data_IF_814571645670
#
_entry.id   IF_814571645670
#
_cell.length_a   1.000
_cell.length_b   1.000
_cell.length_c   1.000
_cell.angle_alpha   90.00
_cell.angle_beta   90.00
_cell.angle_gamma   90.00
#
_symmetry.space_group_name_H-M   'P 1'
#
loop_
_entity.id
_entity.type
_entity.pdbx_description
1 polymer ?
#
# COMPACT_ATOMS: atom_id res chain seq x y z
N UNK A 1 18.85 -8.43 -18.66
CA UNK A 1 17.97 -6.62 -19.95
C UNK A 1 18.20 -6.15 -18.89
N UNK A 2 18.63 -4.35 -18.48
CA UNK A 2 18.50 -4.32 -17.41
C UNK A 2 17.45 -3.20 -18.12
N UNK A 3 16.12 -3.56 -17.20
CA UNK A 3 14.94 -2.72 -17.22
C UNK A 3 14.95 -1.24 -16.22
N UNK A 4 15.15 -0.32 -17.31
CA UNK A 4 14.91 1.40 -16.75
C UNK A 4 13.93 1.12 -16.72
N UNK A 5 13.88 0.95 -15.10
CA UNK A 5 12.14 1.69 -14.54
C UNK A 5 12.30 2.86 -14.44
N UNK A 6 11.48 3.50 -15.85
CA UNK A 6 10.84 4.48 -15.85
C UNK A 6 9.69 4.72 -14.25
N UNK A 7 10.30 5.44 -13.44
CA UNK A 7 9.75 5.61 -12.35
C UNK A 7 8.32 6.30 -12.55
N UNK A 8 7.28 5.48 -12.95
CA UNK A 8 5.96 6.23 -13.15
C UNK A 8 5.61 6.16 -11.87
N UNK A 9 4.55 7.58 -11.96
CA UNK A 9 4.33 8.10 -10.54
C UNK A 9 2.62 8.40 -11.46
N UNK A 10 1.67 7.92 -10.57
CA UNK A 10 0.18 8.67 -10.47
C UNK A 10 0.12 9.76 -10.98
N UNK A 11 -0.42 10.43 -11.65
CA UNK A 11 -0.38 11.57 -12.09
C UNK A 11 -1.30 12.39 -10.67
N UNK A 12 -0.88 13.35 -10.59
CA UNK A 12 -1.72 14.40 -9.55
C UNK A 12 -3.46 13.82 -9.29
N UNK A 13 -3.64 14.00 -10.63
CA UNK A 13 -5.48 14.09 -10.77
C UNK A 13 -6.08 12.74 -10.74
N UNK A 14 -5.15 11.91 -10.88
CA UNK A 14 -5.72 10.14 -10.88
C UNK A 14 -5.58 9.63 -9.15
N UNK A 15 -4.69 10.41 -8.66
CA UNK A 15 -4.36 10.45 -6.87
C UNK A 15 -5.95 10.96 -6.29
N UNK A 16 -6.08 12.08 -6.90
CA UNK A 16 -7.48 12.88 -6.00
C UNK A 16 -8.77 12.63 -6.08
N UNK A 17 -8.76 11.52 -7.51
CA UNK A 17 -9.78 10.97 -7.89
C UNK A 17 -9.52 9.88 -6.85
N UNK A 18 -9.17 8.89 -7.02
CA UNK A 18 -8.92 7.87 -6.21
C UNK A 18 -9.12 8.11 -4.77
N UNK A 19 -8.15 9.09 -4.14
CA UNK A 19 -8.79 9.61 -2.64
C UNK A 19 -10.13 9.89 -2.29
N UNK A 20 -11.01 10.66 -3.06
CA UNK A 20 -11.98 11.48 -3.33
C UNK A 20 -13.27 10.21 -3.21
N UNK A 21 -13.09 8.96 -3.79
CA UNK A 21 -13.92 7.52 -3.65
C UNK A 21 -13.86 6.45 -2.88
N UNK A 22 -12.34 6.80 -2.01
CA UNK A 22 -12.07 5.88 -0.99
C UNK A 22 -13.40 6.22 0.53
N UNK A 23 -13.80 5.44 1.34
CA UNK A 23 -14.37 5.41 2.58
C UNK A 23 -13.69 6.56 3.40
N UNK A 24 -14.01 6.73 4.33
CA UNK A 24 -13.80 7.65 5.08
C UNK A 24 -12.39 7.39 6.22
N UNK A 25 -12.64 5.56 6.63
CA UNK A 25 -12.06 5.35 7.10
C UNK A 25 -10.09 5.01 6.20
N UNK A 26 -10.59 4.78 5.28
CA UNK A 26 -9.55 4.38 4.19
C UNK A 26 -8.63 6.00 4.33
N UNK A 27 -9.26 6.74 3.92
CA UNK A 27 -8.66 8.20 4.24
C UNK A 27 -8.06 8.77 5.34
N UNK A 28 -8.25 8.48 6.19
CA UNK A 28 -8.44 8.38 7.59
C UNK A 28 -6.42 7.94 7.84
N UNK A 29 -6.53 6.17 7.50
CA UNK A 29 -5.37 5.62 7.92
C UNK A 29 -4.17 6.20 6.90
N UNK A 30 -4.46 6.34 5.50
CA UNK A 30 -3.69 7.05 4.72
C UNK A 30 -2.80 8.17 5.17
N UNK A 31 -3.95 9.22 5.73
CA UNK A 31 -3.54 10.51 5.80
C UNK A 31 -2.16 10.05 7.48
N UNK A 32 -2.51 9.25 8.61
CA UNK A 32 -2.00 8.90 9.75
C UNK A 32 -0.94 8.22 9.17
N UNK A 33 -0.80 7.37 8.27
CA UNK A 33 0.20 7.11 7.65
C UNK A 33 1.35 7.28 7.18
N UNK A 34 0.57 9.13 6.14
CA UNK A 34 1.56 9.92 5.89
C UNK A 34 1.88 10.64 6.70
N UNK A 35 1.41 10.94 7.56
CA UNK A 35 2.11 11.75 8.75
C UNK A 35 3.46 10.64 9.73
N UNK A 36 2.94 9.77 9.99
CA UNK A 36 4.31 8.52 10.33
C UNK A 36 5.08 8.51 9.53
N UNK A 37 5.17 8.51 8.47
CA UNK A 37 6.57 8.65 7.74
C UNK A 37 6.85 10.09 6.96
N UNK A 38 6.28 10.75 7.23
CA UNK A 38 6.48 12.15 6.96
C UNK A 38 6.99 12.64 5.52
N UNK A 39 5.80 11.82 4.97
CA UNK A 39 5.04 12.01 3.47
C UNK A 39 4.42 12.43 2.94
N UNK A 40 4.10 12.65 1.66
CA UNK A 40 2.74 12.84 1.05
C UNK A 40 1.82 11.84 0.80
N UNK A 41 0.54 12.74 0.93
CA UNK A 41 -0.15 11.64 0.69
C UNK A 41 -0.68 10.79 -0.75
N UNK A 42 0.15 11.50 -1.86
CA UNK A 42 0.54 10.60 -2.93
C UNK A 42 1.64 9.91 -2.57
N UNK A 43 2.40 9.83 -2.00
CA UNK A 43 3.37 8.86 -1.47
C UNK A 43 2.95 7.59 -0.94
N UNK A 44 2.64 8.16 0.07
CA UNK A 44 1.93 7.03 0.55
C UNK A 44 1.04 5.91 0.18
N UNK A 45 0.39 6.49 -0.41
CA UNK A 45 -1.12 5.78 -1.48
C UNK A 45 0.24 5.41 -2.85
N UNK A 46 0.93 5.30 -3.27
CA UNK A 46 1.79 4.66 -4.08
C UNK A 46 2.58 3.97 -3.49
N UNK A 47 3.43 4.00 -2.61
CA UNK A 47 3.56 3.52 -1.34
C UNK A 47 2.81 2.09 -0.77
N UNK A 48 1.78 2.12 -0.52
CA UNK A 48 0.58 1.02 -0.59
C UNK A 48 0.13 0.11 -1.46
N UNK A 49 0.17 0.61 -2.76
CA UNK A 49 -0.08 0.35 -3.56
C UNK A 49 1.07 -1.19 -4.33
N UNK A 50 2.49 -0.41 -4.09
CA UNK A 50 3.32 -1.05 -4.66
C UNK A 50 3.68 -2.38 -3.54
N UNK A 51 3.16 -2.05 -2.17
CA UNK A 51 3.46 -2.86 -1.20
C UNK A 51 2.25 -3.62 -1.13
N UNK A 52 1.54 -3.55 -1.79
CA UNK A 52 0.56 -4.86 -1.93
C UNK A 52 0.97 -5.52 -3.44
N UNK A 53 1.26 -4.81 -4.27
CA UNK A 53 2.20 -5.76 -5.29
C UNK A 53 3.08 -6.55 -5.31
N UNK A 54 4.19 -6.10 -4.52
CA UNK A 54 5.13 -6.92 -4.09
C UNK A 54 4.70 -8.61 -3.30
N UNK A 55 5.12 -9.75 -3.88
CA UNK A 55 5.44 -10.83 -4.06
C UNK A 55 6.19 -11.28 -2.87
N UNK A 56 6.79 -10.65 -2.13
CA UNK A 56 7.57 -11.10 -1.13
C UNK A 56 6.99 -9.96 0.28
N UNK A 57 5.89 -9.53 0.28
CA UNK A 57 4.73 -8.71 0.85
C UNK A 57 4.13 -9.85 1.39
N UNK A 58 4.11 -9.59 2.94
CA UNK A 58 3.50 -10.61 3.88
C UNK A 58 1.92 -10.06 3.44
N UNK A 59 1.60 -11.20 2.92
CA UNK A 59 0.32 -11.51 2.34
C UNK A 59 -0.77 -11.81 3.61
N UNK A 60 -2.16 -11.46 3.02
CA UNK A 60 -2.98 -12.07 4.12
C UNK A 60 -3.71 -13.63 4.33
N UNK A 61 -2.83 -13.92 3.64
CA UNK A 61 -2.82 -15.88 3.51
C UNK A 61 -1.51 -16.05 4.54
N UNK A 62 -0.77 -15.77 4.14
CA UNK A 62 0.58 -15.59 4.89
C UNK A 62 0.81 -15.38 6.36
N UNK A 63 -0.42 -15.06 6.99
CA UNK A 63 -1.21 -14.57 8.30
C UNK A 63 -1.83 -15.92 8.57
N UNK A 64 -2.91 -16.50 7.73
CA UNK A 64 -3.68 -17.25 8.27
C UNK A 64 -2.54 -19.00 8.32
N UNK A 65 -1.54 -18.76 7.25
CA UNK A 65 -0.89 -19.92 7.18
C UNK A 65 -0.17 -19.98 8.78
N UNK A 66 0.35 -18.64 9.27
CA UNK A 66 1.19 -18.87 10.24
C UNK A 66 0.17 -19.03 11.41
N UNK A 67 -1.06 -18.96 11.62
CA UNK A 67 -2.12 -19.75 12.11
C UNK A 67 -2.21 -20.38 12.53
N UNK A 68 -2.42 -21.68 11.41
CA UNK A 68 -2.73 -22.78 11.32
C UNK A 68 -1.53 -23.57 11.70
N UNK A 69 -0.12 -23.21 11.28
CA UNK A 69 0.38 -24.10 12.12
C UNK A 69 1.05 -23.84 13.28
N UNK A 70 0.51 -22.56 14.03
CA UNK A 70 0.25 -22.40 15.37
C UNK A 70 -0.54 -23.28 16.16
N UNK A 71 -1.38 -23.59 15.61
CA UNK A 71 -2.75 -24.58 16.16
C UNK A 71 -2.87 -25.91 15.97
N UNK A 72 -1.97 -26.64 15.18
CA UNK A 72 -1.10 -27.72 15.42
C UNK A 72 -0.40 -27.87 16.59
N UNK A 73 -0.03 -27.44 17.35
CA UNK A 73 0.70 -27.63 18.66
C UNK A 73 -0.15 -27.73 19.91
#
# INVERSE_FOLDING_TARGET
MTQTLTNQHLSPEAIERLVNYLPDYIKAALLEKSAAFECSLEATIEMAIANFLDEEALSFEDCLLAQRLNNKH
#
